data_IF_429721059551
#
_entry.id   IF_429721059551
#
_cell.length_a   1.000
_cell.length_b   1.000
_cell.length_c   1.000
_cell.angle_alpha   90.00
_cell.angle_beta   90.00
_cell.angle_gamma   90.00
#
_symmetry.space_group_name_H-M   'P 1'
#
loop_
_entity.id
_entity.type
_entity.pdbx_description
1 polymer ?
#
# COMPACT_ATOMS: atom_id res chain seq x y z
N UNK A 1 -26.23 17.33 1.37
CA UNK A 1 -25.37 15.75 1.17
C UNK A 1 -24.34 16.38 1.25
N UNK A 2 -23.55 15.88 2.60
CA UNK A 2 -22.05 16.24 2.55
C UNK A 2 -21.55 15.29 1.97
N UNK A 3 -20.56 15.71 0.26
CA UNK A 3 -19.38 14.32 0.22
C UNK A 3 -18.81 13.96 0.47
N UNK A 4 -18.24 12.69 0.44
CA UNK A 4 -17.48 12.31 0.61
C UNK A 4 -16.09 12.78 0.25
N UNK A 5 -15.64 13.71 1.42
CA UNK A 5 -13.78 14.21 1.40
C UNK A 5 -13.25 12.64 0.88
N UNK A 6 -12.52 12.86 -0.69
CA UNK A 6 -11.65 11.81 -1.04
C UNK A 6 -10.53 12.16 -0.62
N UNK A 7 -9.94 12.37 0.85
CA UNK A 7 -8.26 12.49 1.37
C UNK A 7 -7.86 11.18 2.08
N UNK A 8 -7.20 10.30 1.02
CA UNK A 8 -6.75 8.96 0.99
C UNK A 8 -6.05 8.89 2.18
N UNK A 9 -5.37 10.34 2.36
CA UNK A 9 -4.25 10.31 3.29
C UNK A 9 -4.81 11.26 5.06
N UNK A 10 -6.31 11.60 5.09
CA UNK A 10 -7.03 11.76 6.42
C UNK A 10 -6.81 10.51 7.46
N UNK A 11 -7.32 9.53 6.42
CA UNK A 11 -7.75 7.90 7.13
C UNK A 11 -6.07 7.65 7.54
N UNK A 12 -5.41 7.75 6.85
CA UNK A 12 -4.07 7.04 7.13
C UNK A 12 -3.09 8.05 8.41
N UNK A 13 -3.85 9.06 8.54
CA UNK A 13 -3.18 10.15 9.83
C UNK A 13 -3.78 10.21 10.93
N UNK A 14 -5.35 9.09 10.77
CA UNK A 14 -6.01 9.13 11.98
C UNK A 14 -5.55 7.49 12.50
N UNK A 15 -5.18 6.65 11.53
CA UNK A 15 -4.10 5.40 11.89
C UNK A 15 -3.09 5.54 12.68
N UNK A 16 -2.44 6.93 12.24
CA UNK A 16 -0.62 6.96 12.66
C UNK A 16 -1.35 7.77 14.27
N UNK A 17 -2.08 8.51 14.35
CA UNK A 17 -2.84 9.02 15.70
C UNK A 17 -3.18 7.87 16.63
N UNK A 18 -3.17 7.02 16.21
CA UNK A 18 -3.88 6.10 17.26
C UNK A 18 -5.60 5.80 17.71
N UNK A 19 -6.12 6.99 16.52
CA UNK A 19 -7.61 6.78 16.76
C UNK A 19 -8.93 6.19 15.89
N UNK A 20 -7.90 4.86 15.56
CA UNK A 20 -8.99 3.90 14.73
C UNK A 20 -8.11 3.03 13.96
N UNK A 21 -8.65 2.09 13.41
CA UNK A 21 -7.89 0.71 12.80
C UNK A 21 -8.51 1.60 11.04
N UNK A 22 -7.69 1.23 10.29
CA UNK A 22 -7.19 1.58 9.09
C UNK A 22 -7.22 0.69 7.73
N UNK A 23 -8.20 0.25 6.48
CA UNK A 23 -8.13 -0.57 5.63
C UNK A 23 -7.97 0.33 4.78
N UNK A 24 -6.31 0.12 4.35
CA UNK A 24 -5.75 0.50 3.01
C UNK A 24 -4.76 -0.06 2.04
N UNK A 25 -4.25 0.23 1.06
CA UNK A 25 -3.55 -0.13 -0.14
C UNK A 25 -2.29 -0.40 0.72
N UNK A 26 -1.18 -1.01 0.62
CA UNK A 26 0.22 -1.49 0.99
C UNK A 26 1.27 -0.18 0.45
N UNK A 27 1.10 -0.21 -0.66
CA UNK A 27 1.25 1.48 -1.12
C UNK A 27 1.62 2.87 0.05
N UNK A 28 0.15 2.81 0.33
CA UNK A 28 -0.19 3.60 1.40
C UNK A 28 0.85 3.56 2.66
N UNK A 29 0.82 2.97 3.06
CA UNK A 29 1.01 2.29 4.66
C UNK A 29 2.23 1.71 4.75
N UNK A 30 3.03 1.20 3.49
CA UNK A 30 4.37 0.61 3.67
C UNK A 30 5.54 1.33 4.44
N UNK A 31 6.06 2.77 4.40
CA UNK A 31 6.62 3.10 5.02
C UNK A 31 6.54 3.60 6.78
N UNK A 32 5.15 3.25 7.12
CA UNK A 32 4.90 3.72 8.36
C UNK A 32 4.64 2.12 9.19
N UNK A 33 4.35 1.33 8.59
CA UNK A 33 4.60 0.20 8.98
C UNK A 33 6.04 -0.60 9.01
N UNK A 34 7.28 -0.24 8.25
CA UNK A 34 8.38 -0.59 7.96
C UNK A 34 8.97 0.16 9.11
N UNK A 35 8.21 1.44 9.48
CA UNK A 35 9.07 2.53 10.36
C UNK A 35 8.33 2.12 11.90
N UNK A 36 7.39 1.03 12.03
CA UNK A 36 6.55 0.56 13.26
C UNK A 36 5.68 1.69 13.97
N UNK A 37 4.85 2.63 12.63
CA UNK A 37 4.57 3.34 13.06
C UNK A 37 2.88 2.64 13.36
N UNK A 38 2.39 1.71 12.18
CA UNK A 38 1.68 1.17 12.26
C UNK A 38 1.66 -0.10 12.38
N UNK A 39 0.98 -1.33 12.57
CA UNK A 39 0.59 -2.74 12.29
C UNK A 39 -0.45 -3.23 12.29
N UNK A 40 -0.05 -4.58 11.66
CA UNK A 40 -1.12 -5.38 10.35
C UNK A 40 -2.11 -6.17 11.67
N UNK A 41 -2.97 -6.23 11.65
CA UNK A 41 -3.85 -6.58 12.35
C UNK A 41 -4.42 -8.19 12.25
N UNK A 42 -4.99 -7.54 10.67
CA UNK A 42 -5.38 -9.04 10.42
C UNK A 42 -4.74 -9.73 8.80
N UNK A 43 -3.25 -10.46 9.65
CA UNK A 43 -2.23 -10.50 8.66
C UNK A 43 -2.84 -11.94 7.49
N UNK A 44 -4.00 -12.39 8.39
CA UNK A 44 -4.47 -14.04 7.75
C UNK A 44 -5.56 -13.44 6.83
N UNK A 45 -6.36 -12.24 6.76
CA UNK A 45 -7.40 -11.69 6.10
C UNK A 45 -6.84 -10.87 5.38
N UNK A 46 -6.14 -11.13 4.16
CA UNK A 46 -5.57 -9.97 3.01
C UNK A 46 -7.37 -9.70 2.49
N UNK A 47 -7.41 -8.51 2.48
CA UNK A 47 -8.14 -7.55 1.57
C UNK A 47 -7.93 -7.97 -0.09
N UNK A 48 -8.81 -7.68 -0.80
CA UNK A 48 -8.60 -7.61 -2.73
C UNK A 48 -7.40 -7.26 -3.13
N UNK A 49 -6.76 -7.97 -3.57
CA UNK A 49 -5.38 -7.64 -4.10
C UNK A 49 -5.70 -6.88 -5.35
N UNK A 50 -5.17 -5.67 -5.63
CA UNK A 50 -5.29 -4.61 -6.76
C UNK A 50 -4.55 -4.62 -7.53
N UNK A 51 -3.87 -4.90 -8.68
CA UNK A 51 -2.88 -4.86 -9.52
C UNK A 51 -2.66 -3.35 -10.05
N UNK A 52 -1.07 -2.78 -9.70
CA UNK A 52 -1.04 -1.37 -10.43
C UNK A 52 -0.76 -1.82 -11.34
N UNK A 53 -1.02 -0.99 -12.57
CA UNK A 53 -1.51 -0.73 -13.75
C UNK A 53 -0.93 0.66 -14.36
N UNK A 54 0.38 0.80 -14.95
CA UNK A 54 0.52 1.87 -16.08
C UNK A 54 -0.65 1.58 -17.49
N UNK A 55 -1.85 2.48 -17.46
CA UNK A 55 -2.31 2.90 -18.56
C UNK A 55 -1.95 3.82 -19.53
N UNK A 56 -2.06 3.58 -20.78
CA UNK A 56 -2.11 4.05 -22.04
C UNK A 56 -2.93 4.42 -22.87
N UNK A 57 -3.95 5.51 -22.90
CA UNK A 57 -5.38 5.27 -23.51
C UNK A 57 -5.16 5.34 -25.28
N UNK A 58 -3.87 5.38 -25.53
CA UNK A 58 -3.73 5.61 -26.93
C UNK A 58 -2.26 5.07 -26.86
N UNK A 59 -2.13 4.38 -28.34
CA UNK A 59 -0.44 3.72 -29.06
C UNK A 59 0.22 4.85 -29.30
N UNK A 60 -0.14 6.14 -29.33
CA UNK A 60 0.97 6.93 -29.77
C UNK A 60 1.12 7.40 -28.39
N UNK A 61 0.73 7.48 -27.29
CA UNK A 61 1.58 8.02 -26.29
C UNK A 61 2.18 6.67 -25.88
N UNK A 62 2.24 5.42 -26.09
CA UNK A 62 3.31 4.49 -25.67
C UNK A 62 4.97 5.00 -26.54
N UNK A 63 5.31 6.39 -26.62
CA UNK A 63 6.43 7.02 -26.40
C UNK A 63 7.65 5.98 -25.84
N UNK A 64 9.11 5.94 -26.45
CA UNK A 64 10.55 5.75 -25.36
C UNK A 64 10.02 6.41 -24.10
N UNK A 65 9.74 7.72 -23.98
CA UNK A 65 9.96 8.12 -22.59
C UNK A 65 8.79 7.31 -21.69
N UNK A 66 7.85 6.93 -22.44
CA UNK A 66 6.20 6.55 -21.77
C UNK A 66 7.25 4.76 -21.21
N UNK A 67 8.08 4.62 -22.07
CA UNK A 67 8.95 2.65 -21.61
C UNK A 67 9.57 3.10 -20.55
N UNK A 68 10.65 3.90 -20.72
CA UNK A 68 12.00 4.55 -19.56
C UNK A 68 10.83 4.63 -18.22
N UNK A 69 9.40 5.29 -18.32
CA UNK A 69 9.13 5.63 -17.13
C UNK A 69 8.85 4.25 -16.64
N UNK A 70 8.09 3.46 -17.83
CA UNK A 70 7.80 2.07 -16.80
C UNK A 70 8.65 1.84 -16.28
N UNK A 71 9.42 1.36 -17.38
CA UNK A 71 11.37 0.48 -16.46
C UNK A 71 11.34 1.16 -15.27
N UNK A 72 11.31 3.28 -15.03
CA UNK A 72 11.61 3.31 -14.00
C UNK A 72 10.86 2.82 -12.97
N UNK A 73 9.73 2.88 -12.53
CA UNK A 73 8.41 2.41 -11.51
C UNK A 73 8.40 1.43 -11.70
N UNK A 74 8.53 0.17 -12.34
CA UNK A 74 9.01 -1.21 -12.43
C UNK A 74 10.26 -1.26 -11.31
N UNK A 75 11.09 -0.83 -11.51
CA UNK A 75 12.52 -0.94 -10.53
C UNK A 75 11.70 -1.07 -9.65
N UNK A 76 11.60 0.61 -9.08
CA UNK A 76 11.47 1.24 -7.72
C UNK A 76 10.27 0.64 -7.15
N UNK A 77 9.58 0.00 -7.43
CA UNK A 77 8.04 -0.59 -6.74
C UNK A 77 8.42 -1.84 -6.84
N UNK A 78 9.21 -2.93 -7.13
CA UNK A 78 9.68 -4.32 -7.05
C UNK A 78 10.07 -4.48 -5.83
N UNK A 79 10.65 -3.85 -5.08
CA UNK A 79 11.17 -4.19 -3.83
C UNK A 79 9.59 -4.38 -2.90
N UNK A 80 8.49 -3.56 -2.78
CA UNK A 80 7.14 -3.25 -2.58
C UNK A 80 6.46 -4.58 -2.08
N UNK A 81 6.49 -5.58 -3.11
CA UNK A 81 5.56 -6.89 -3.19
C UNK A 81 6.72 -7.87 -1.61
N UNK A 82 7.83 -7.68 -1.85
CA UNK A 82 8.87 -8.90 -1.15
C UNK A 82 8.33 -7.46 0.48
N UNK A 83 8.76 -6.46 0.85
CA UNK A 83 8.36 -5.92 1.74
C UNK A 83 7.16 -6.53 2.62
N UNK A 84 6.16 -6.24 1.63
CA UNK A 84 4.51 -6.83 2.00
C UNK A 84 4.67 -8.01 2.51
N UNK A 85 5.19 -9.06 2.00
CA UNK A 85 5.02 -10.86 2.34
C UNK A 85 5.57 -10.74 3.20
N UNK A 86 6.80 -10.07 3.13
CA UNK A 86 7.74 -9.99 4.81
C UNK A 86 7.12 -9.02 5.74
N UNK A 87 6.13 -8.23 5.67
CA UNK A 87 5.37 -7.45 7.25
C UNK A 87 4.27 -8.52 7.47
N UNK A 88 3.55 -9.23 6.36
CA UNK A 88 2.63 -10.13 6.39
C UNK A 88 3.01 -11.21 7.46
N UNK A 89 4.04 -11.93 7.12
CA UNK A 89 4.84 -12.87 7.73
C UNK A 89 5.30 -12.38 9.36
N UNK A 90 6.27 -11.25 9.60
CA UNK A 90 6.24 -11.02 10.63
C UNK A 90 4.81 -10.78 11.73
N UNK A 91 4.08 -10.73 11.27
CA UNK A 91 2.57 -10.11 12.05
C UNK A 91 2.01 -11.92 12.10
N UNK A 92 2.22 -12.77 11.29
CA UNK A 92 1.81 -13.93 12.18
C UNK A 92 2.38 -14.52 13.31
N UNK A 93 3.15 -14.03 14.43
CA UNK A 93 3.36 -14.04 15.68
C UNK A 93 2.36 -13.07 16.61
N UNK A 94 1.55 -13.54 16.80
CA UNK A 94 0.87 -12.78 18.33
C UNK A 94 1.24 -14.15 19.06
N UNK A 95 2.36 -14.10 19.69
CA UNK A 95 2.23 -15.58 21.05
C UNK A 95 0.90 -15.24 21.88
N UNK A 96 0.56 -16.39 22.55
CA UNK A 96 -0.68 -16.11 23.35
C UNK A 96 -0.04 -15.16 24.88
N UNK A 97 -0.47 -14.05 24.78
CA UNK A 97 -0.47 -13.29 26.28
C UNK A 97 -1.04 -11.81 26.28
N UNK A 98 -3.06 -11.68 26.45
CA UNK A 98 -3.43 -11.22 27.62
C UNK A 98 -4.84 -11.69 27.53
#
# INVERSE_FOLDING_TARGET
>A
KPGAVHDADVVRLWAIAGEGIAYKSWLDVREDVLSGRLEILLAQHLGELSPLNLVCPHRKQYSPAVRQLHQMLSRHLAPFAADMAAALANAEIPDSTA
#
